data_IF_471004945994
#
_entry.id   IF_471004945994
#
_cell.length_a   1.000
_cell.length_b   1.000
_cell.length_c   1.000
_cell.angle_alpha   90.00
_cell.angle_beta   90.00
_cell.angle_gamma   90.00
#
_symmetry.space_group_name_H-M   'P 1'
#
loop_
_entity.id
_entity.type
_entity.pdbx_description
1 polymer ?
#
# COMPACT_ATOMS: atom_id res chain seq x y z
N UNK A 1 -11.61 -17.60 -15.62
CA UNK A 1 -10.85 -17.11 -14.14
C UNK A 1 -10.37 -15.64 -14.33
N UNK A 2 -11.36 -14.57 -13.77
CA UNK A 2 -10.64 -13.03 -13.92
C UNK A 2 -9.81 -12.52 -12.87
N UNK A 3 -8.77 -12.36 -12.97
CA UNK A 3 -7.49 -11.36 -12.71
C UNK A 3 -6.85 -10.68 -13.27
N UNK A 4 -6.00 -10.25 -12.68
CA UNK A 4 -5.18 -9.38 -13.57
C UNK A 4 -3.61 -9.85 -14.04
N UNK A 5 -3.25 -10.94 -13.37
CA UNK A 5 -2.27 -11.82 -13.53
C UNK A 5 -0.89 -11.09 -13.25
N UNK A 6 -1.08 -10.17 -12.31
CA UNK A 6 0.43 -9.57 -11.85
C UNK A 6 0.13 -9.43 -10.23
N UNK A 7 1.37 -7.94 -9.87
CA UNK A 7 1.53 -8.02 -8.46
C UNK A 7 0.96 -7.14 -8.33
N UNK A 8 0.49 -7.07 -6.95
CA UNK A 8 -0.37 -6.28 -5.90
C UNK A 8 0.64 -5.39 -5.19
N UNK A 9 0.00 -4.07 -4.69
CA UNK A 9 0.85 -3.03 -4.27
C UNK A 9 0.13 -2.71 -3.30
N UNK A 10 0.54 -2.47 -1.80
CA UNK A 10 -0.21 -1.83 -0.46
C UNK A 10 0.47 -0.81 -0.14
N UNK A 11 -0.05 0.41 0.00
CA UNK A 11 0.65 1.37 1.37
C UNK A 11 -0.10 2.04 2.06
N UNK A 12 0.53 1.63 3.41
CA UNK A 12 -0.47 1.33 5.00
C UNK A 12 -0.15 2.68 5.73
N UNK A 13 -0.88 3.95 5.95
CA UNK A 13 -0.59 4.17 6.81
C UNK A 13 -0.99 4.55 8.06
N UNK A 14 -1.81 3.53 8.40
CA UNK A 14 -2.64 3.57 9.67
C UNK A 14 -2.08 2.17 9.99
N UNK A 15 -1.30 1.49 9.54
CA UNK A 15 -1.05 0.02 9.89
C UNK A 15 -2.17 -1.05 10.16
N UNK A 16 -2.80 -0.92 9.27
CA UNK A 16 -4.74 -1.75 9.28
C UNK A 16 -4.50 -2.79 8.38
N UNK A 17 -3.14 -3.08 7.33
CA UNK A 17 -3.44 -4.06 6.61
C UNK A 17 -2.80 -4.99 7.68
N UNK A 18 -3.33 -6.49 6.69
CA UNK A 18 -3.06 -7.99 8.02
C UNK A 18 -3.11 -9.24 6.76
N UNK A 19 -1.83 -9.28 6.13
CA UNK A 19 -1.67 -10.24 5.06
C UNK A 19 -2.70 -11.94 5.46
N UNK A 20 -2.70 -12.07 6.76
CA UNK A 20 -3.55 -13.02 7.16
C UNK A 20 -4.69 -13.55 6.56
N UNK A 21 -5.09 -12.34 6.56
CA UNK A 21 -6.52 -12.00 5.86
C UNK A 21 -7.26 -12.80 4.76
N UNK A 22 -5.66 -12.50 3.95
CA UNK A 22 -5.73 -13.11 2.08
C UNK A 22 -5.85 -14.44 2.49
N UNK A 23 -4.84 -15.36 3.25
CA UNK A 23 -5.40 -17.02 3.33
C UNK A 23 -6.24 -17.31 2.83
N UNK A 24 -7.45 -17.40 3.68
CA UNK A 24 -8.77 -17.52 3.74
C UNK A 24 -9.44 -17.29 2.44
N UNK A 25 -8.92 -16.36 1.67
CA UNK A 25 -9.96 -15.72 0.48
C UNK A 25 -8.82 -16.35 -0.72
N UNK A 26 -7.45 -16.64 -0.96
CA UNK A 26 -6.62 -17.38 -1.25
C UNK A 26 -7.38 -19.14 -1.70
N UNK A 27 -7.51 -19.46 -0.55
CA UNK A 27 -8.03 -20.98 -0.36
C UNK A 27 -9.77 -20.89 -0.83
N UNK A 28 -10.45 -20.23 -1.00
CA UNK A 28 -11.30 -20.15 -1.34
C UNK A 28 -11.54 -19.89 -2.60
N UNK A 29 -10.76 -19.66 -3.32
CA UNK A 29 -10.63 -19.69 -5.23
C UNK A 29 -9.49 -20.64 -5.74
N UNK A 30 -9.15 -21.23 -4.41
CA UNK A 30 -8.17 -22.78 -4.99
C UNK A 30 -6.87 -22.59 -5.40
N UNK A 31 -6.27 -21.08 -4.68
CA UNK A 31 -4.61 -20.91 -5.12
C UNK A 31 -4.23 -20.93 -3.78
N UNK A 32 -2.57 -21.19 -3.84
CA UNK A 32 -1.70 -21.31 -2.80
C UNK A 32 -1.76 -19.94 -2.35
N UNK A 33 -1.87 -19.83 -0.77
CA UNK A 33 -1.81 -18.88 0.29
C UNK A 33 -0.20 -18.10 0.16
N UNK A 34 0.85 -19.29 0.33
CA UNK A 34 2.15 -18.59 -0.02
C UNK A 34 2.67 -17.96 -1.36
N UNK A 35 2.13 -18.18 -2.29
CA UNK A 35 2.41 -17.61 -3.18
C UNK A 35 1.69 -16.48 -3.51
N UNK A 36 -0.01 -16.05 -3.26
CA UNK A 36 -0.57 -15.32 -3.05
C UNK A 36 0.01 -14.46 -2.32
N UNK A 37 0.60 -14.48 -0.75
CA UNK A 37 1.05 -13.45 -0.51
C UNK A 37 2.77 -13.07 -0.59
N UNK A 38 3.38 -13.97 -1.46
CA UNK A 38 4.87 -13.47 -1.83
C UNK A 38 4.65 -12.19 -3.32
N UNK A 39 3.32 -12.05 -4.19
CA UNK A 39 3.10 -11.16 -4.78
C UNK A 39 2.43 -10.10 -4.27
N UNK A 40 2.29 -9.72 -3.35
CA UNK A 40 1.92 -8.58 -2.33
C UNK A 40 2.93 -7.46 -2.09
N UNK A 41 3.17 -6.48 -2.59
CA UNK A 41 4.14 -5.26 -1.93
C UNK A 41 3.76 -4.67 -1.10
N UNK A 42 4.29 -4.60 0.05
CA UNK A 42 3.94 -3.97 1.30
C UNK A 42 4.55 -2.86 1.96
N UNK A 43 3.98 -1.95 2.09
CA UNK A 43 5.12 -0.66 3.19
C UNK A 43 3.68 0.12 3.66
N UNK A 44 4.84 0.63 4.92
CA UNK A 44 3.85 1.03 5.77
C UNK A 44 4.49 2.70 5.59
N UNK A 45 3.63 3.46 5.72
CA UNK A 45 4.28 5.39 6.05
C UNK A 45 3.86 5.88 7.19
N UNK A 46 4.44 6.37 7.76
CA UNK A 46 4.83 7.31 9.15
C UNK A 46 4.50 8.79 8.76
N UNK A 47 4.84 9.36 7.72
CA UNK A 47 4.61 10.75 7.19
C UNK A 47 4.75 11.28 5.85
N UNK A 48 3.75 12.29 5.66
CA UNK A 48 3.58 12.80 4.19
C UNK A 48 4.73 12.24 3.31
N UNK A 49 5.99 13.16 3.54
CA UNK A 49 7.13 12.76 2.75
C UNK A 49 7.62 11.20 2.63
N UNK A 50 7.39 10.63 3.53
CA UNK A 50 7.45 9.05 3.04
C UNK A 50 7.06 8.47 2.15
N UNK A 51 5.40 8.65 2.57
CA UNK A 51 4.11 8.08 1.79
C UNK A 51 4.41 8.64 0.02
N UNK A 52 5.30 9.83 -0.03
CA UNK A 52 5.45 9.70 -1.58
C UNK A 52 7.04 9.61 -1.72
N UNK A 53 7.68 9.16 -1.10
CA UNK A 53 8.65 8.77 -1.46
C UNK A 53 8.62 7.24 -1.56
N UNK A 54 7.95 6.33 -0.56
CA UNK A 54 7.12 4.89 -1.25
C UNK A 54 5.99 5.08 -2.47
N UNK A 55 5.58 6.39 -3.01
CA UNK A 55 5.10 5.96 -4.20
C UNK A 55 6.02 6.38 -5.29
N UNK A 56 7.35 6.77 -4.75
CA UNK A 56 7.99 7.08 -6.14
C UNK A 56 8.87 5.65 -6.73
N UNK A 57 9.30 5.26 -5.18
CA UNK A 57 10.02 3.72 -5.73
C UNK A 57 8.99 2.65 -6.19
N UNK A 58 8.07 2.62 -5.85
CA UNK A 58 6.64 2.01 -6.02
C UNK A 58 6.85 1.85 -7.80
N UNK A 59 6.73 3.54 -8.12
CA UNK A 59 6.35 3.53 -9.64
C UNK A 59 7.63 3.21 -10.55
N UNK A 60 8.79 3.44 -9.64
CA UNK A 60 9.92 2.68 -10.71
C UNK A 60 9.47 0.65 -10.75
N UNK A 61 9.50 0.02 -9.59
CA UNK A 61 9.24 -0.90 -9.54
C UNK A 61 8.07 -1.69 -10.81
N UNK A 62 7.47 -0.70 -10.86
CA UNK A 62 5.94 -1.04 -11.84
C UNK A 62 6.22 -0.68 -13.51
N UNK A 63 7.45 -0.01 -13.82
CA UNK A 63 7.84 0.39 -14.55
C UNK A 63 8.90 -0.88 -15.25
N UNK A 64 9.21 -2.00 -14.22
CA UNK A 64 9.99 -3.28 -14.34
C UNK A 64 9.64 -4.31 -14.53
N UNK A 65 8.09 -3.99 -13.19
CA UNK A 65 7.74 -5.43 -13.20
C UNK A 65 5.80 -5.03 -13.30
N UNK A 66 5.10 -6.39 -13.66
CA UNK A 66 3.60 -6.45 -13.77
C UNK A 66 2.91 -6.12 -12.48
N UNK A 67 2.51 -4.64 -12.56
CA UNK A 67 1.48 -4.62 -11.17
C UNK A 67 0.07 -4.43 -11.88
N UNK A 68 -0.93 -4.56 -11.45
CA UNK A 68 -2.64 -4.84 -11.51
C UNK A 68 -3.27 -4.15 -10.59
N UNK A 69 -3.21 -3.55 -9.63
CA UNK A 69 -3.51 -2.86 -8.47
C UNK A 69 -2.51 -2.55 -7.28
N UNK A 70 -2.52 -1.04 -7.50
CA UNK A 70 -2.41 -0.34 -6.05
C UNK A 70 -3.47 0.05 -5.48
N UNK A 71 -3.24 0.09 -3.72
CA UNK A 71 -3.85 0.59 -2.85
C UNK A 71 -3.26 1.56 -1.82
N UNK A 72 -3.77 2.74 -1.83
CA UNK A 72 -3.06 3.33 -0.12
C UNK A 72 -4.42 3.84 0.52
N UNK A 73 -4.12 3.12 1.65
CA UNK A 73 -4.86 2.92 3.02
C UNK A 73 -4.07 3.86 3.78
N UNK A 74 -4.96 5.07 4.56
CA UNK A 74 -5.67 6.36 3.70
C UNK A 74 -4.17 6.93 3.01
N UNK A 75 -4.98 7.64 1.59
CA UNK A 75 -4.32 8.71 1.22
C UNK A 75 -4.20 10.37 1.82
N UNK A 76 -5.28 10.34 2.24
CA UNK A 76 -5.32 11.81 3.01
C UNK A 76 -4.70 11.97 4.67
N UNK A 77 -4.79 11.05 5.84
CA UNK A 77 -4.37 10.94 6.74
C UNK A 77 -2.97 11.82 6.91
N UNK A 78 -2.03 10.94 6.24
CA UNK A 78 -0.57 11.93 6.75
C UNK A 78 -0.51 13.04 5.91
N UNK A 79 -1.40 13.54 4.93
CA UNK A 79 -1.57 14.95 4.36
C UNK A 79 -2.33 15.87 5.26
N UNK A 80 -3.59 15.55 5.67
CA UNK A 80 -3.99 16.28 6.78
C UNK A 80 -3.28 16.45 8.16
N UNK A 81 -2.70 15.74 8.64
CA UNK A 81 -1.91 16.02 9.91
C UNK A 81 -0.87 16.43 9.83
N UNK A 82 0.08 16.85 8.37
CA UNK A 82 1.00 17.62 7.98
C UNK A 82 0.61 18.95 7.80
N UNK A 83 -0.49 19.42 7.32
CA UNK A 83 -1.42 20.39 7.05
C UNK A 83 -1.71 21.13 8.36
N UNK A 84 -2.24 20.41 9.85
CA UNK A 84 -2.34 20.94 11.12
C UNK A 84 -1.12 21.13 12.10
N UNK A 85 -0.20 20.23 11.22
CA UNK A 85 1.31 20.87 12.21
C UNK A 85 1.29 22.26 11.63
N UNK A 86 1.88 22.07 9.95
CA UNK A 86 2.21 23.46 9.81
C UNK A 86 0.99 24.89 10.08
N UNK A 87 -0.03 24.74 10.14
CA UNK A 87 -1.24 25.52 10.77
C UNK A 87 -0.83 26.19 12.06
N UNK A 88 -0.68 25.18 12.98
CA UNK A 88 -0.31 25.06 14.04
C UNK A 88 1.07 26.02 14.64
N UNK A 89 2.22 26.03 13.72
CA UNK A 89 3.66 26.62 14.05
C UNK A 89 3.36 27.89 13.44
N UNK A 90 2.27 28.02 12.26
CA UNK A 90 2.52 29.33 11.49
C UNK A 90 1.14 30.65 12.70
N UNK A 91 0.78 29.95 13.58
CA UNK A 91 0.25 30.68 14.83
C UNK A 91 1.14 30.79 15.98
N UNK A 92 2.47 30.15 15.93
CA UNK A 92 3.07 30.81 17.31
C UNK A 92 4.06 31.80 16.72
#
# INVERSE_FOLDING_TARGET
>A
MHGGNGKFAYIDTEGTFRPERLVPIAERFGLDPGAVLDNIVYARAYTYEHQYNLLLGLAAKMAEEPFRLLIVDSVILLGERNLQIASKNLHR
#
